data_IF_679349847888
#
_entry.id   IF_679349847888
#
_cell.length_a   1.000
_cell.length_b   1.000
_cell.length_c   1.000
_cell.angle_alpha   90.00
_cell.angle_beta   90.00
_cell.angle_gamma   90.00
#
_symmetry.space_group_name_H-M   'P 1'
#
loop_
_entity.id
_entity.type
_entity.pdbx_description
1 polymer ?
#
# COMPACT_ATOMS: atom_id res chain seq x y z
N UNK A 1 12.45 16.48 17.73
CA UNK A 1 12.34 14.48 17.02
C UNK A 1 10.86 14.66 16.54
N UNK A 2 10.88 14.20 15.03
CA UNK A 2 9.44 13.76 14.65
C UNK A 2 9.69 12.61 14.76
N UNK A 3 8.17 12.46 15.49
CA UNK A 3 7.54 10.98 15.89
C UNK A 3 7.37 10.75 14.40
N UNK A 4 7.62 9.49 13.89
CA UNK A 4 7.78 8.92 12.25
C UNK A 4 6.32 8.02 12.55
N UNK A 5 5.16 8.26 13.05
CA UNK A 5 3.75 7.48 12.57
C UNK A 5 4.22 6.85 11.46
N UNK A 6 4.57 5.29 11.63
CA UNK A 6 4.48 4.42 11.17
C UNK A 6 3.19 3.90 10.70
N UNK A 7 2.72 3.53 9.58
CA UNK A 7 1.42 3.18 9.03
C UNK A 7 1.70 1.88 8.94
N UNK A 8 0.77 1.01 9.91
CA UNK A 8 0.87 -0.47 10.10
C UNK A 8 -0.20 -0.48 8.82
N UNK A 9 0.28 -1.19 7.74
CA UNK A 9 -0.86 -1.35 6.54
C UNK A 9 -0.68 -2.99 6.24
N UNK A 10 -2.09 -3.25 6.49
CA UNK A 10 -2.53 -4.90 6.49
C UNK A 10 -2.36 -5.42 5.23
N UNK A 11 -1.99 -6.69 4.61
CA UNK A 11 -1.68 -7.04 3.52
C UNK A 11 -2.65 -6.95 2.38
N UNK A 12 -4.07 -6.69 2.76
CA UNK A 12 -5.36 -6.78 1.95
C UNK A 12 -5.32 -5.00 1.24
N UNK A 13 -4.37 -4.02 2.20
CA UNK A 13 -4.40 -2.60 2.21
C UNK A 13 -3.33 -2.56 1.06
N UNK A 14 -2.59 -2.92 1.33
CA UNK A 14 -0.89 -3.32 0.30
C UNK A 14 -1.43 -3.78 -1.42
N UNK A 15 -2.57 -4.81 -1.30
CA UNK A 15 -3.02 -5.05 -2.43
C UNK A 15 -3.60 -3.73 -3.01
N UNK A 16 -4.77 -3.62 -2.61
CA UNK A 16 -5.93 -3.01 -2.82
C UNK A 16 -4.55 -1.50 -3.34
N UNK A 17 -3.90 -0.87 -2.24
CA UNK A 17 -3.10 1.02 -2.55
C UNK A 17 -2.33 0.50 -4.22
N UNK A 18 -2.03 -0.80 -4.26
CA UNK A 18 -0.74 -1.60 -5.32
C UNK A 18 -1.49 -1.19 -6.11
N UNK A 19 -3.03 -1.94 -6.59
CA UNK A 19 -3.63 -2.16 -7.85
C UNK A 19 -4.49 -0.91 -8.52
N UNK A 20 -4.77 0.19 -7.37
CA UNK A 20 -5.11 1.67 -6.95
C UNK A 20 -4.04 2.48 -8.19
N UNK A 21 -2.76 2.52 -7.68
CA UNK A 21 -1.78 2.99 -8.20
C UNK A 21 -1.52 2.22 -9.81
N UNK A 22 -1.58 1.88 -10.13
CA UNK A 22 -1.56 0.63 -11.32
C UNK A 22 0.10 0.41 -11.12
N UNK A 23 0.15 0.05 -10.33
CA UNK A 23 1.63 -1.05 -9.97
C UNK A 23 1.64 -2.45 -10.15
N UNK A 24 2.61 -2.85 -10.58
CA UNK A 24 2.56 -4.30 -10.75
C UNK A 24 3.43 -5.15 -9.40
N UNK A 25 3.18 -6.24 -9.15
CA UNK A 25 3.67 -7.15 -8.33
C UNK A 25 5.87 -6.49 -8.29
N UNK A 26 5.98 -6.89 -9.63
CA UNK A 26 7.56 -6.88 -9.46
C UNK A 26 7.77 -5.63 -9.94
N UNK A 27 7.03 -4.32 -9.84
CA UNK A 27 7.46 -2.89 -9.97
C UNK A 27 7.64 -2.43 -8.27
N UNK A 28 6.22 -2.90 -7.27
CA UNK A 28 6.56 -2.74 -6.15
C UNK A 28 7.54 -3.52 -5.44
N UNK A 29 7.46 -4.24 -5.68
CA UNK A 29 8.63 -5.64 -5.32
C UNK A 29 10.26 -4.93 -4.93
N UNK A 30 10.46 -4.40 -6.16
CA UNK A 30 11.71 -3.73 -6.74
C UNK A 30 11.89 -2.47 -5.69
N UNK A 31 10.71 -1.82 -5.56
CA UNK A 31 10.61 0.03 -4.94
C UNK A 31 10.78 -0.60 -3.64
N UNK A 32 10.24 -1.99 -2.75
CA UNK A 32 10.17 -2.22 -1.48
C UNK A 32 11.98 -3.13 -1.34
N UNK A 33 12.56 -3.33 -2.13
CA UNK A 33 13.50 -4.17 -2.53
C UNK A 33 13.29 -5.42 -1.58
N UNK A 34 12.23 -6.15 -1.89
CA UNK A 34 11.88 -7.41 -1.77
C UNK A 34 12.08 -8.76 -2.65
N UNK A 35 11.82 -9.10 -2.64
CA UNK A 35 11.13 -10.92 -3.55
C UNK A 35 9.99 -10.77 -3.41
N UNK A 36 9.50 -10.84 -4.98
CA UNK A 36 7.99 -10.71 -5.18
C UNK A 36 7.30 -11.53 -4.61
N UNK A 37 8.32 -12.94 -4.43
CA UNK A 37 7.56 -14.21 -3.52
C UNK A 37 6.80 -13.72 -1.74
N UNK A 38 7.84 -12.99 -1.76
CA UNK A 38 7.47 -11.79 -0.24
C UNK A 38 6.77 -11.08 -0.12
N UNK A 39 6.53 -10.35 -1.19
CA UNK A 39 5.14 -9.45 -1.42
C UNK A 39 3.98 -10.34 -1.51
N UNK A 40 4.09 -11.33 -2.14
CA UNK A 40 2.74 -12.21 -2.76
C UNK A 40 2.06 -12.60 -0.94
N UNK A 41 3.46 -12.86 -0.13
CA UNK A 41 2.94 -13.33 1.73
C UNK A 41 2.45 -12.33 2.34
N UNK A 42 3.26 -11.09 1.81
CA UNK A 42 2.74 -9.68 2.91
C UNK A 42 1.38 -9.22 1.85
N UNK A 43 0.62 -9.29 1.00
CA UNK A 43 -0.42 -9.31 0.37
C UNK A 43 -1.63 -10.53 1.07
N UNK A 44 -1.06 -11.55 1.04
CA UNK A 44 -2.12 -12.26 1.80
C UNK A 44 -2.23 -12.57 3.45
N UNK A 45 -1.29 -11.41 3.50
CA UNK A 45 -1.52 -11.22 5.23
C UNK A 45 -0.67 -12.63 5.95
N UNK A 46 0.07 -13.34 5.28
CA UNK A 46 1.05 -14.87 5.80
C UNK A 46 2.45 -13.63 6.43
N UNK A 47 2.43 -12.61 6.04
CA UNK A 47 3.59 -11.74 6.45
C UNK A 47 3.02 -10.47 6.91
N UNK A 48 3.74 -9.76 7.74
CA UNK A 48 3.77 -8.36 7.86
C UNK A 48 4.47 -7.44 7.44
N UNK A 49 4.28 -6.50 7.14
CA UNK A 49 5.51 -5.47 6.19
C UNK A 49 5.98 -5.14 7.55
N UNK A 50 7.53 -4.36 7.65
CA UNK A 50 8.46 -4.03 8.40
C UNK A 50 7.97 -2.74 8.41
N UNK A 51 8.60 -1.32 9.58
CA UNK A 51 8.59 -0.34 9.47
C UNK A 51 9.01 0.32 8.49
N UNK A 52 10.14 -0.40 8.22
CA UNK A 52 11.23 0.70 7.21
C UNK A 52 10.53 0.21 6.04
N UNK A 53 9.85 -1.05 5.45
CA UNK A 53 9.35 -0.81 4.42
C UNK A 53 7.93 0.04 3.92
N UNK A 54 6.99 -0.02 5.00
CA UNK A 54 6.05 0.73 5.29
C UNK A 54 6.16 2.30 5.02
N UNK A 55 7.26 2.78 5.34
CA UNK A 55 7.93 3.89 4.98
C UNK A 55 8.28 4.39 3.39
N UNK A 56 9.05 3.54 3.14
CA UNK A 56 9.06 3.15 1.55
C UNK A 56 8.23 3.07 0.53
N UNK A 57 7.10 2.13 1.46
CA UNK A 57 5.57 2.19 0.68
C UNK A 57 5.01 3.47 0.38
N UNK A 58 4.54 4.20 1.64
CA UNK A 58 4.27 5.29 1.80
C UNK A 58 4.95 6.63 0.82
N UNK A 59 6.28 6.49 0.68
CA UNK A 59 7.41 7.16 -0.44
C UNK A 59 6.79 6.53 -1.97
N UNK A 60 6.50 5.61 -2.15
CA UNK A 60 6.09 5.25 -3.52
C UNK A 60 4.49 5.59 -4.02
N UNK A 61 3.57 5.62 -2.65
CA UNK A 61 2.51 6.34 -2.75
C UNK A 61 2.47 7.84 -3.05
N UNK A 62 3.25 8.35 -2.48
CA UNK A 62 3.24 9.53 -1.95
C UNK A 62 3.65 10.09 -3.93
N UNK A 63 4.72 9.45 -4.81
CA UNK A 63 5.21 10.11 -5.56
C UNK A 63 4.95 9.72 -7.07
N UNK A 64 3.62 8.20 -6.74
CA UNK A 64 2.90 7.85 -7.65
C UNK A 64 1.30 8.77 -7.63
N UNK A 65 1.43 8.73 -6.72
CA UNK A 65 0.09 9.98 -6.40
C UNK A 65 0.40 11.76 -7.06
N UNK A 66 1.21 12.00 -6.95
CA UNK A 66 1.91 13.36 -7.33
C UNK A 66 2.04 13.56 -8.89
N UNK A 67 1.98 12.05 -9.36
CA UNK A 67 2.49 12.04 -10.88
C UNK A 67 1.29 11.95 -11.31
N UNK A 68 0.38 11.39 -11.37
CA UNK A 68 -0.83 11.01 -11.46
C UNK A 68 -2.07 12.26 -11.16
N UNK A 69 -1.76 12.76 -10.43
CA UNK A 69 -3.00 14.39 -9.73
C UNK A 69 -2.54 15.29 -9.92
N UNK A 70 -3.20 16.05 -10.76
CA UNK A 70 -3.24 17.50 -11.03
C UNK A 70 -4.29 17.86 -10.04
N UNK A 71 -4.98 17.17 -9.61
CA UNK A 71 -6.30 17.11 -8.51
C UNK A 71 -6.15 17.78 -6.99
N UNK A 72 -6.62 18.38 -6.49
CA UNK A 72 -7.22 19.11 -4.86
C UNK A 72 -6.82 17.92 -3.99
N UNK A 73 -6.64 17.20 -3.98
CA UNK A 73 -6.43 16.09 -2.53
C UNK A 73 -5.14 15.31 -2.14
N UNK A 74 -4.90 16.20 -1.20
CA UNK A 74 -3.99 16.13 -0.18
C UNK A 74 -3.69 13.90 -0.05
N UNK A 75 -2.47 13.81 0.30
CA UNK A 75 -2.69 12.24 0.51
C UNK A 75 -3.19 11.57 1.61
N UNK A 76 -2.76 12.30 2.06
CA UNK A 76 -3.22 12.29 3.79
C UNK A 76 -4.93 12.03 3.82
N UNK A 77 -5.70 12.90 2.95
CA UNK A 77 -7.29 12.65 2.62
C UNK A 77 -7.64 11.54 1.84
N UNK A 78 -6.61 10.58 1.24
CA UNK A 78 -6.64 9.81 0.53
C UNK A 78 -6.59 8.22 1.34
N UNK A 79 -5.29 8.39 2.04
CA UNK A 79 -5.13 7.70 3.08
C UNK A 79 -6.29 7.48 4.02
N UNK A 80 -6.77 8.63 4.87
CA UNK A 80 -7.83 8.75 5.97
C UNK A 80 -9.07 8.20 5.53
N UNK A 81 -9.58 8.09 3.89
CA UNK A 81 -10.44 7.63 3.17
C UNK A 81 -10.78 6.21 2.93
N UNK A 82 -9.80 5.67 2.17
CA UNK A 82 -9.23 3.90 2.28
C UNK A 82 -9.12 3.80 3.56
N UNK A 83 -8.27 4.42 4.64
CA UNK A 83 -8.23 3.79 6.16
C UNK A 83 -9.29 3.65 6.37
N UNK A 84 -10.01 4.82 7.04
CA UNK A 84 -11.71 4.71 7.27
C UNK A 84 -12.51 3.49 7.59
N UNK A 85 -12.22 3.04 5.93
CA UNK A 85 -13.33 2.01 5.88
C UNK A 85 -12.61 0.59 6.22
N UNK A 86 -12.19 0.78 6.88
CA UNK A 86 -11.95 -0.94 8.23
C UNK A 86 -12.89 -0.97 8.89
N UNK A 87 -13.89 -0.31 9.35
CA UNK A 87 -14.86 -0.55 10.39
C UNK A 87 -16.28 -0.71 9.84
N UNK A 88 -16.74 -1.67 8.80
CA UNK A 88 -17.81 -2.16 8.08
C UNK A 88 -17.78 -2.90 6.78
N UNK A 89 -17.74 -4.37 6.78
CA UNK A 89 -18.05 -5.37 6.03
C UNK A 89 -17.29 -4.82 4.38
N UNK A 90 -16.77 -6.17 4.21
CA UNK A 90 -16.61 -6.81 3.01
C UNK A 90 -15.73 -6.21 2.05
N UNK A 91 -14.35 -5.81 2.13
CA UNK A 91 -13.65 -5.87 1.11
C UNK A 91 -13.39 -7.55 0.12
N UNK A 92 -14.24 -8.10 -0.40
CA UNK A 92 -14.41 -9.16 -0.95
C UNK A 92 -13.89 -8.84 -2.63
N UNK A 93 -12.95 -8.79 -2.91
CA UNK A 93 -12.35 -8.94 -4.00
C UNK A 93 -10.65 -10.20 -3.89
N UNK A 94 -10.73 -11.39 -4.50
CA UNK A 94 -9.50 -12.37 -4.20
C UNK A 94 -8.54 -11.35 -5.49
N UNK A 95 -7.22 -10.85 -4.80
CA UNK A 95 -6.21 -10.86 -5.12
C UNK A 95 -5.76 -11.94 -6.49
N UNK A 96 -6.45 -11.60 -7.70
CA UNK A 96 -6.49 -12.77 -9.05
C UNK A 96 -5.44 -13.75 -9.17
N UNK A 97 -5.33 -14.80 -8.39
CA UNK A 97 -4.44 -15.45 -8.80
C UNK A 97 -3.95 -15.77 -10.05
N UNK A 98 -2.53 -15.84 -10.31
CA UNK A 98 -2.04 -16.06 -11.75
C UNK A 98 -2.51 -17.22 -12.38
#
# INVERSE_FOLDING_TARGET
MQKIEYYLFSGEEICYLREKMGLTKDTLANHLNIPVSRLIRLESGKQEISPGQSKVFVSVLKEHFNYNIRIHCSLDTFLKVVLKKGNSKTLSAPCSKP
#
